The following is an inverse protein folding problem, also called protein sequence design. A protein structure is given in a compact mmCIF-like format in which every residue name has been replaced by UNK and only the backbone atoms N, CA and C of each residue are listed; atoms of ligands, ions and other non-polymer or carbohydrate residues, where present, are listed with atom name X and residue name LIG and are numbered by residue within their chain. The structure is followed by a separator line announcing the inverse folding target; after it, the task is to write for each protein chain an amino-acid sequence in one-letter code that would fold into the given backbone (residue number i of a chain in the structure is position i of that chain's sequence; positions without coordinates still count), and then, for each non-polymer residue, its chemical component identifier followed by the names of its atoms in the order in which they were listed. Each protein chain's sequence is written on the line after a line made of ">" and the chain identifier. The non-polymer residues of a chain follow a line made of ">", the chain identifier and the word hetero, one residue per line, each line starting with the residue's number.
data_IF_197223929796
#
_entry.id   IF_197223929796
#
_cell.length_a   1.000
_cell.length_b   1.000
_cell.length_c   1.000
_cell.angle_alpha   90.00
_cell.angle_beta   90.00
_cell.angle_gamma   90.00
#
_symmetry.space_group_name_H-M   'P 1'
#
loop_
_entity.id
_entity.type
_entity.pdbx_description
1 polymer ?
#
# COMPACT_ATOMS: atom_id res chain seq x y z
N UNK A 1 -1.07 27.70 -44.78
CA UNK A 1 -1.53 28.32 -43.54
C UNK A 1 -0.99 27.20 -42.34
N UNK A 2 -1.10 27.70 -40.98
CA UNK A 2 -0.25 27.30 -39.82
C UNK A 2 -0.78 26.32 -39.59
N UNK A 3 -0.36 25.19 -39.37
CA UNK A 3 -0.93 23.41 -39.14
C UNK A 3 -1.15 24.12 -36.92
N UNK A 4 -2.29 24.58 -36.49
CA UNK A 4 -2.31 25.01 -35.27
C UNK A 4 -2.80 23.68 -34.59
N UNK A 5 -1.73 22.74 -33.92
CA UNK A 5 -1.96 21.95 -33.30
C UNK A 5 -3.06 22.20 -32.70
N UNK A 6 -4.41 21.70 -32.98
CA UNK A 6 -5.81 21.84 -31.94
C UNK A 6 -4.97 20.66 -30.46
N UNK A 7 -5.08 21.33 -29.35
CA UNK A 7 -4.57 20.47 -28.36
C UNK A 7 -5.44 21.19 -27.56
N UNK A 8 -6.11 19.82 -27.23
CA UNK A 8 -7.06 19.75 -26.33
C UNK A 8 -6.87 20.17 -24.62
N UNK A 9 -7.08 20.88 -24.20
CA UNK A 9 -7.02 21.21 -22.68
C UNK A 9 -7.94 20.85 -22.00
N UNK A 10 -7.18 21.35 -20.30
CA UNK A 10 -8.74 20.34 -19.54
C UNK A 10 -9.37 21.19 -19.63
N UNK A 11 -9.36 22.24 -19.84
CA UNK A 11 -10.77 23.42 -20.04
C UNK A 11 -11.84 22.94 -20.98
N UNK A 12 -11.11 22.31 -22.01
CA UNK A 12 -11.71 21.54 -23.18
C UNK A 12 -12.63 20.77 -22.87
N UNK A 13 -12.17 19.76 -21.84
CA UNK A 13 -12.39 18.81 -21.76
C UNK A 13 -13.84 18.79 -20.51
N UNK A 14 -13.51 20.12 -19.67
CA UNK A 14 -14.74 20.01 -18.78
C UNK A 14 -15.76 20.92 -19.70
N UNK A 15 -15.43 21.38 -20.71
CA UNK A 15 -16.45 22.80 -21.21
C UNK A 15 -17.47 21.45 -21.69
N UNK A 16 -16.73 20.46 -22.42
CA UNK A 16 -17.01 19.68 -23.50
C UNK A 16 -18.14 18.50 -22.19
N UNK A 17 -17.60 18.47 -21.50
CA UNK A 17 -18.22 17.38 -20.47
C UNK A 17 -19.49 18.21 -19.28
N UNK A 18 -19.61 19.83 -19.25
CA UNK A 18 -20.62 20.53 -19.22
C UNK A 18 -21.65 20.47 -19.95
N UNK A 19 -21.38 20.70 -20.94
CA UNK A 19 -22.44 20.44 -22.13
C UNK A 19 -23.37 19.32 -22.30
N UNK A 20 -22.16 18.02 -22.09
CA UNK A 20 -22.52 16.86 -22.60
C UNK A 20 -24.23 16.42 -21.10
N UNK A 21 -23.23 17.04 -19.89
CA UNK A 21 -24.13 16.96 -18.71
C UNK A 21 -25.38 17.74 -18.22
N UNK A 22 -25.28 18.82 -19.13
CA UNK A 22 -26.65 19.98 -19.18
C UNK A 22 -26.36 20.96 -18.27
N UNK A 23 -24.88 20.85 -17.45
CA UNK A 23 -24.54 21.66 -15.98
C UNK A 23 -23.22 21.97 -15.78
N UNK A 24 -23.02 23.00 -15.28
CA UNK A 24 -21.35 22.87 -15.38
C UNK A 24 -20.93 21.90 -14.54
N UNK A 25 -19.94 21.66 -14.88
CA UNK A 25 -19.41 20.07 -14.18
C UNK A 25 -18.25 20.58 -13.47
N UNK A 26 -17.64 22.31 -13.29
CA UNK A 26 -16.31 22.68 -12.48
C UNK A 26 -15.90 22.03 -10.97
N UNK A 27 -17.16 21.86 -10.64
CA UNK A 27 -16.72 21.27 -9.05
C UNK A 27 -16.46 19.44 -8.82
N UNK A 28 -17.00 18.98 -10.70
CA UNK A 28 -16.27 17.45 -10.49
C UNK A 28 -14.68 17.78 -10.85
N UNK A 29 -14.62 18.73 -11.77
CA UNK A 29 -12.83 18.68 -12.20
C UNK A 29 -12.11 19.54 -11.49
N UNK A 30 -12.61 20.37 -10.57
CA UNK A 30 -12.08 21.26 -9.64
C UNK A 30 -11.40 20.01 -8.58
N UNK A 31 -12.40 19.12 -8.17
CA UNK A 31 -12.38 17.76 -7.70
C UNK A 31 -11.19 17.00 -8.17
N UNK A 32 -11.35 16.46 -9.11
CA UNK A 32 -10.55 15.57 -9.83
C UNK A 32 -9.53 15.53 -10.58
N UNK A 33 -9.12 16.89 -10.65
CA UNK A 33 -8.17 17.09 -12.02
C UNK A 33 -7.25 18.53 -10.51
N UNK A 34 -7.73 19.16 -9.98
CA UNK A 34 -7.19 19.94 -9.20
C UNK A 34 -7.33 19.82 -8.00
N UNK A 35 -7.69 18.79 -7.75
CA UNK A 35 -7.69 18.34 -5.90
C UNK A 35 -6.51 17.05 -5.68
N UNK A 36 -5.73 17.38 -4.59
CA UNK A 36 -4.54 16.54 -3.69
C UNK A 36 -4.93 15.11 -3.87
N UNK A 37 -5.65 14.33 -4.01
CA UNK A 37 -6.08 13.16 -3.57
C UNK A 37 -7.38 12.53 -4.22
N UNK A 38 -7.38 11.38 -4.45
CA UNK A 38 -7.96 10.41 -5.26
C UNK A 38 -9.21 9.82 -4.51
N UNK A 39 -10.21 10.14 -5.18
CA UNK A 39 -11.46 9.43 -4.06
C UNK A 39 -11.51 7.85 -3.51
N UNK A 40 -11.89 7.62 -2.47
CA UNK A 40 -11.96 6.14 -1.93
C UNK A 40 -13.05 5.92 -1.51
N UNK A 41 -13.62 4.53 -1.84
CA UNK A 41 -14.52 3.59 -1.66
C UNK A 41 -14.46 2.19 -0.63
N UNK A 42 -15.75 2.34 0.07
CA UNK A 42 -15.72 0.93 1.01
C UNK A 42 -17.34 0.90 0.93
N UNK A 43 -17.39 -0.82 0.95
CA UNK A 43 -19.01 -1.26 0.63
C UNK A 43 -19.18 -2.42 2.22
N UNK A 44 -20.08 -1.64 2.85
CA UNK A 44 -20.13 -2.43 4.13
C UNK A 44 -22.02 -3.06 4.01
N UNK A 45 -22.02 -4.42 4.05
CA UNK A 45 -23.14 -5.38 3.63
C UNK A 45 -23.32 -6.33 4.32
N UNK A 46 -24.38 -6.59 4.23
CA UNK A 46 -25.26 -8.17 5.05
C UNK A 46 -25.77 -8.92 3.83
N UNK A 47 -25.58 -10.17 3.80
CA UNK A 47 -26.27 -11.48 3.38
C UNK A 47 -27.36 -11.77 3.80
N UNK A 48 -28.46 -12.01 3.57
CA UNK A 48 -30.08 -12.45 3.56
C UNK A 48 -30.11 -13.37 2.72
N UNK A 49 -30.33 -14.38 3.57
CA UNK A 49 -30.94 -15.43 2.65
C UNK A 49 -32.53 -15.47 3.04
N UNK A 50 -33.14 -15.47 2.07
CA UNK A 50 -34.52 -15.34 1.88
C UNK A 50 -35.38 -17.02 1.35
N UNK A 51 -36.54 -16.65 2.01
CA UNK A 51 -37.53 -18.03 2.27
C UNK A 51 -37.79 -18.62 0.73
N UNK A 52 -37.13 -17.76 -0.16
CA UNK A 52 -37.40 -18.42 -1.41
C UNK A 52 -35.90 -19.75 -2.11
N UNK A 53 -34.88 -19.22 -1.30
CA UNK A 53 -33.28 -20.28 -1.65
C UNK A 53 -32.77 -19.05 -1.92
N UNK A 54 -32.65 -17.83 -2.29
CA UNK A 54 -32.41 -16.82 -3.09
C UNK A 54 -31.36 -16.41 -1.51
N UNK A 55 -30.49 -14.84 -1.96
CA UNK A 55 -29.74 -14.35 -1.39
C UNK A 55 -30.07 -12.78 -1.77
N UNK A 56 -30.41 -11.85 -0.89
CA UNK A 56 -30.27 -10.63 -0.93
C UNK A 56 -28.73 -10.14 -0.08
N UNK A 57 -28.13 -9.15 -1.08
CA UNK A 57 -26.87 -8.39 -0.60
C UNK A 57 -26.86 -6.93 -0.12
N UNK A 58 -27.42 -6.36 1.23
CA UNK A 58 -27.62 -5.07 1.35
C UNK A 58 -26.37 -4.50 1.95
N UNK A 59 -26.29 -3.41 1.47
CA UNK A 59 -25.71 -2.89 1.73
C UNK A 59 -25.48 -0.87 1.97
N UNK A 60 -24.27 -0.60 2.05
CA UNK A 60 -23.92 0.96 1.65
C UNK A 60 -22.72 1.18 1.45
N UNK A 61 -22.76 1.83 0.23
CA UNK A 61 -21.04 2.08 -0.42
C UNK A 61 -21.04 3.97 0.25
N UNK A 62 -19.49 3.96 0.45
CA UNK A 62 -19.33 4.90 1.15
C UNK A 62 -17.93 5.84 0.51
N UNK A 63 -17.82 6.74 0.43
CA UNK A 63 -16.54 7.48 0.01
C UNK A 63 -16.17 8.33 1.30
N UNK A 64 -14.94 8.79 0.88
CA UNK A 64 -13.68 9.66 1.56
C UNK A 64 -14.00 11.08 1.33
N UNK A 65 -15.00 11.90 0.34
CA UNK A 65 -14.98 13.44 -0.23
C UNK A 65 -16.74 13.19 0.48
N UNK A 66 -16.54 14.72 0.56
CA UNK A 66 -18.09 15.19 0.61
C UNK A 66 -18.57 16.08 -0.75
N UNK A 67 -19.80 15.77 -1.48
CA UNK A 67 -20.50 16.15 -2.37
C UNK A 67 -19.83 15.81 -3.75
N UNK A 68 -19.24 14.77 -4.23
CA UNK A 68 -18.64 14.07 -4.89
C UNK A 68 -20.15 13.37 -5.79
N UNK A 69 -20.46 14.02 -6.13
CA UNK A 69 -21.35 12.98 -6.88
C UNK A 69 -20.80 12.49 -8.36
N UNK A 70 -20.99 11.30 -8.50
CA UNK A 70 -20.51 10.38 -9.35
C UNK A 70 -21.61 9.02 -9.38
N UNK A 71 -22.48 8.73 -10.91
CA UNK A 71 -22.27 6.93 -11.20
C UNK A 71 -21.75 6.13 -10.57
N UNK A 72 -21.68 4.89 -9.58
CA UNK A 72 -20.64 4.21 -9.25
C UNK A 72 -21.17 2.92 -9.23
N UNK A 73 -20.37 2.12 -10.51
CA UNK A 73 -20.51 0.51 -10.59
C UNK A 73 -20.34 -0.73 -9.66
N UNK A 74 -21.02 -0.85 -9.19
CA UNK A 74 -21.06 -2.46 -8.09
C UNK A 74 -20.90 -3.73 -8.70
N UNK A 75 -20.23 -4.96 -8.89
CA UNK A 75 -20.66 -5.90 -8.69
C UNK A 75 -20.75 -7.02 -8.06
N UNK A 76 -21.65 -7.95 -8.16
CA UNK A 76 -21.68 -9.08 -7.09
C UNK A 76 -21.21 -10.27 -7.28
N UNK A 77 -20.13 -10.62 -7.22
CA UNK A 77 -20.11 -11.97 -7.43
C UNK A 77 -20.40 -13.21 -6.45
N UNK A 78 -20.80 -13.84 -7.20
CA UNK A 78 -21.63 -15.25 -6.31
C UNK A 78 -21.30 -16.64 -7.00
N UNK A 79 -21.20 -17.66 -6.04
CA UNK A 79 -21.08 -18.73 -6.09
C UNK A 79 -21.94 -19.79 -7.30
N UNK A 80 -21.16 -20.35 -8.25
CA UNK A 80 -21.93 -20.98 -9.54
C UNK A 80 -22.89 -20.17 -10.43
N UNK A 81 -22.44 -18.96 -10.37
CA UNK A 81 -22.97 -17.71 -11.14
C UNK A 81 -21.88 -17.44 -12.39
N UNK A 82 -22.36 -18.14 -13.78
CA UNK A 82 -21.37 -17.54 -15.03
C UNK A 82 -21.05 -16.09 -15.29
N UNK A 83 -22.72 -15.36 -14.31
CA UNK A 83 -22.85 -13.76 -14.56
C UNK A 83 -22.26 -13.54 -13.28
N UNK A 84 -21.94 -12.13 -13.44
CA UNK A 84 -21.72 -11.45 -12.26
C UNK A 84 -22.67 -10.09 -12.15
N UNK A 85 -23.57 -9.85 -11.23
CA UNK A 85 -24.28 -9.19 -11.23
C UNK A 85 -24.00 -7.36 -11.36
N UNK A 86 -24.23 -6.49 -11.84
CA UNK A 86 -23.54 -5.43 -12.02
C UNK A 86 -25.30 -4.05 -11.29
N UNK A 87 -24.51 -3.44 -10.66
CA UNK A 87 -25.67 -2.28 -10.61
C UNK A 87 -24.89 -0.95 -10.37
N UNK A 88 -25.80 0.33 -10.68
CA UNK A 88 -24.79 1.47 -10.69
C UNK A 88 -25.54 2.20 -9.74
N UNK A 89 -25.03 2.87 -8.88
CA UNK A 89 -25.56 3.50 -7.47
C UNK A 89 -25.11 4.82 -7.64
N UNK A 90 -26.05 6.07 -7.40
CA UNK A 90 -25.26 7.29 -7.34
C UNK A 90 -25.18 7.74 -6.28
N UNK A 91 -24.10 8.22 -6.01
CA UNK A 91 -23.65 8.63 -4.75
C UNK A 91 -24.24 10.42 -4.66
N UNK A 92 -25.08 10.58 -4.23
CA UNK A 92 -24.77 12.34 -3.89
C UNK A 92 -24.57 13.35 -2.92
N UNK A 93 -24.16 12.21 -2.11
CA UNK A 93 -23.24 13.22 -0.75
C UNK A 93 -21.83 12.17 -0.49
N UNK A 94 -22.02 11.29 0.65
CA UNK A 94 -20.80 10.44 0.89
C UNK A 94 -21.13 9.20 1.06
N UNK A 95 -22.48 8.68 0.75
CA UNK A 95 -22.77 7.56 0.82
C UNK A 95 -23.86 7.13 -0.27
N UNK A 96 -24.38 5.87 -0.83
CA UNK A 96 -25.33 5.65 -1.07
C UNK A 96 -25.88 3.75 -1.13
N UNK A 97 -26.74 3.65 -0.71
CA UNK A 97 -27.61 2.50 -0.35
C UNK A 97 -27.88 1.25 -1.65
N UNK A 98 -27.42 0.02 -1.70
CA UNK A 98 -27.38 -1.02 -2.84
C UNK A 98 -28.25 -2.53 -2.09
N UNK A 99 -28.98 -2.80 -3.08
CA UNK A 99 -29.34 -4.28 -3.02
C UNK A 99 -29.25 -4.74 -4.06
N UNK A 100 -28.68 -5.81 -4.29
CA UNK A 100 -28.34 -7.11 -4.93
C UNK A 100 -28.86 -8.40 -4.48
N UNK A 101 -29.78 -9.27 -5.47
CA UNK A 101 -30.27 -10.29 -5.46
C UNK A 101 -29.52 -11.63 -6.01
N UNK A 102 -28.74 -12.02 -5.58
CA UNK A 102 -27.89 -13.84 -6.39
C UNK A 102 -29.21 -14.84 -5.81
N UNK A 103 -29.00 -15.81 -6.85
CA UNK A 103 -29.32 -17.15 -6.34
C UNK A 103 -28.12 -18.03 -6.01
N UNK A 104 -26.83 -17.69 -6.30
CA UNK A 104 -25.85 -18.29 -5.39
C UNK A 104 -25.41 -17.69 -4.51
N UNK A 105 -24.29 -18.47 -3.20
CA UNK A 105 -24.13 -17.63 -2.15
C UNK A 105 -23.24 -16.32 -2.34
N UNK A 106 -23.16 -15.15 -1.98
CA UNK A 106 -22.89 -13.71 -2.28
C UNK A 106 -20.97 -14.35 -1.54
N UNK A 107 -20.21 -13.67 -2.96
CA UNK A 107 -18.84 -13.94 -2.33
C UNK A 107 -17.69 -12.61 -1.85
N UNK A 108 -18.36 -11.90 -2.68
CA UNK A 108 -17.81 -10.32 -2.59
C UNK A 108 -18.57 -9.30 -3.57
N UNK A 109 -18.56 -7.88 -2.97
CA UNK A 109 -19.22 -6.77 -3.80
C UNK A 109 -17.63 -6.25 -4.21
N UNK A 110 -17.79 -6.24 -5.57
CA UNK A 110 -16.48 -5.08 -5.83
C UNK A 110 -16.75 -4.03 -6.57
N UNK A 111 -16.49 -2.81 -6.15
CA UNK A 111 -16.05 -1.63 -6.65
C UNK A 111 -15.59 -1.03 -7.60
N UNK A 112 -16.38 -0.36 -8.36
CA UNK A 112 -15.73 -0.39 -10.37
C UNK A 112 -15.36 -1.38 -10.89
N UNK A 113 -15.78 -2.32 -11.62
CA UNK A 113 -15.45 -3.38 -11.99
C UNK A 113 -13.86 -3.09 -12.98
N UNK A 114 -14.60 -1.95 -13.77
CA UNK A 114 -13.61 -1.76 -15.53
C UNK A 114 -12.75 -0.98 -15.09
N UNK A 115 -12.62 -0.29 -13.91
CA UNK A 115 -11.79 1.03 -13.09
C UNK A 115 -12.26 2.04 -13.76
N UNK A 116 -13.14 2.69 -14.32
CA UNK A 116 -13.74 3.53 -14.68
C UNK A 116 -13.18 4.94 -13.48
N UNK A 117 -13.69 4.79 -12.45
CA UNK A 117 -12.71 5.63 -11.46
C UNK A 117 -11.53 5.10 -11.53
N UNK A 118 -10.95 7.25 -10.94
CA UNK A 118 -9.56 7.50 -10.56
C UNK A 118 -9.92 6.92 -9.38
N UNK A 119 -8.54 6.10 -9.11
CA UNK A 119 -8.00 5.26 -7.94
C UNK A 119 -6.72 5.04 -7.97
N UNK A 120 -6.50 5.25 -6.88
CA UNK A 120 -4.48 4.52 -6.50
C UNK A 120 -4.80 3.43 -6.26
N UNK A 121 -3.84 2.61 -7.27
CA UNK A 121 -3.76 1.15 -7.00
C UNK A 121 -3.31 0.50 -5.69
N UNK A 122 -4.11 -0.46 -4.96
CA UNK A 122 -3.45 -0.96 -3.65
C UNK A 122 -2.06 -0.80 -3.42
N UNK A 123 -1.18 -0.89 -4.66
CA UNK A 123 -0.09 -0.79 -4.18
C UNK A 123 0.81 0.00 -4.39
N UNK A 124 0.10 1.60 -4.92
CA UNK A 124 0.85 2.60 -4.97
C UNK A 124 0.23 3.44 -3.31
N UNK A 125 -0.98 2.45 -3.23
CA UNK A 125 -1.39 2.98 -1.86
C UNK A 125 -0.54 2.76 -0.68
N UNK A 126 -0.41 1.33 -0.78
CA UNK A 126 1.06 1.12 0.18
C UNK A 126 2.47 1.91 0.04
N UNK A 127 2.43 1.76 -0.83
CA UNK A 127 3.66 2.37 -1.55
C UNK A 127 3.69 4.18 -0.47
N UNK A 128 2.36 4.96 -1.21
CA UNK A 128 2.27 6.00 -0.34
C UNK A 128 2.62 6.10 0.99
N UNK A 129 1.81 5.37 2.04
CA UNK A 129 2.05 5.42 3.06
C UNK A 129 3.25 4.92 3.72
N UNK A 130 3.76 4.18 3.36
CA UNK A 130 5.07 3.48 3.49
C UNK A 130 6.25 4.43 3.52
N UNK A 131 6.30 5.02 2.64
CA UNK A 131 7.35 6.69 2.26
C UNK A 131 7.22 7.70 3.45
N UNK A 132 5.51 7.38 3.49
CA UNK A 132 5.25 8.88 4.89
C UNK A 132 6.21 7.95 5.55
N UNK A 133 6.13 7.37 5.97
CA UNK A 133 6.93 6.77 7.44
C UNK A 133 8.42 6.68 7.04
N UNK A 134 8.66 6.11 5.98
CA UNK A 134 10.39 6.85 5.59
C UNK A 134 10.49 8.20 6.25
N UNK A 135 9.78 9.20 5.68
CA UNK A 135 9.90 10.27 5.59
C UNK A 135 10.14 10.75 7.57
N UNK A 136 8.72 10.49 8.20
CA UNK A 136 8.87 10.28 9.48
C UNK A 136 9.90 9.47 10.41
N UNK A 137 10.84 8.56 9.86
CA UNK A 137 11.12 7.54 10.43
C UNK A 137 12.78 9.06 10.06
N UNK A 138 12.80 9.30 8.95
CA UNK A 138 14.17 10.68 8.78
C UNK A 138 14.27 11.77 9.56
N UNK A 139 13.13 11.56 10.02
CA UNK A 139 12.65 13.23 10.66
C UNK A 139 12.89 12.99 12.24
N UNK A 140 13.29 11.72 12.68
CA UNK A 140 12.82 11.48 14.30
C UNK A 140 11.88 10.90 14.95
N UNK A 141 11.20 11.34 14.21
CA UNK A 141 9.32 11.24 14.48
C UNK A 141 8.95 9.43 14.42
N UNK A 142 9.66 8.76 15.37
CA UNK A 142 9.43 7.30 15.40
C UNK A 142 8.26 6.61 15.17
N UNK A 143 7.57 7.34 16.53
CA UNK A 143 6.03 7.04 16.76
C UNK A 143 5.14 7.03 15.44
N UNK A 144 4.99 8.36 14.90
CA UNK A 144 4.57 8.06 13.50
C UNK A 144 5.13 7.92 12.34
N UNK A 145 6.28 7.61 11.82
CA UNK A 145 6.90 6.20 11.37
C UNK A 145 6.57 4.81 11.82
N UNK A 146 6.32 4.36 12.87
CA UNK A 146 5.98 3.22 13.13
C UNK A 146 4.10 3.19 12.71
N UNK A 147 3.58 4.63 13.01
CA UNK A 147 1.73 3.94 12.76
C UNK A 147 1.91 4.08 11.32
N UNK A 148 2.66 4.32 10.85
CA UNK A 148 2.15 4.57 9.08
C UNK A 148 2.89 3.16 8.43
N UNK A 149 3.90 2.60 8.92
CA UNK A 149 4.24 1.36 8.46
C UNK A 149 3.36 0.26 9.21
N UNK A 150 2.62 0.26 10.32
CA UNK A 150 1.83 -0.52 10.21
C UNK A 150 0.46 -0.69 9.76
N UNK A 151 0.00 1.04 9.07
CA UNK A 151 -0.92 1.37 8.01
C UNK A 151 -0.85 0.51 6.78
N UNK A 152 0.20 0.39 6.11
CA UNK A 152 0.63 -0.04 5.17
C UNK A 152 0.44 -1.55 5.15
N UNK A 153 1.21 -2.10 6.60
CA UNK A 153 0.99 -3.54 6.69
C UNK A 153 -1.09 -3.91 6.62
N UNK A 154 -1.20 -3.17 7.40
CA UNK A 154 -2.86 -3.13 6.89
C UNK A 154 -3.54 -3.33 6.02
N UNK A 155 -2.74 -2.90 4.74
CA UNK A 155 -3.32 -2.93 3.56
C UNK A 155 -2.86 -4.39 2.83
N UNK A 156 -1.53 -4.28 3.01
CA UNK A 156 -0.25 -5.47 2.35
C UNK A 156 0.21 -6.18 3.86
N UNK A 157 -0.14 -7.71 4.08
CA UNK A 157 0.52 -7.84 5.70
C UNK A 157 1.91 -8.83 5.12
N UNK A 158 1.92 -8.85 3.77
CA UNK A 158 3.46 -9.70 3.37
C UNK A 158 4.50 -8.70 3.09
N UNK A 159 4.12 -7.25 2.76
CA UNK A 159 5.20 -6.48 2.37
C UNK A 159 6.53 -6.58 3.16
N UNK A 160 7.57 -7.12 2.36
CA UNK A 160 8.85 -7.37 3.26
C UNK A 160 9.50 -6.03 3.04
N UNK A 161 9.38 -5.18 2.34
CA UNK A 161 10.12 -3.67 2.75
C UNK A 161 9.55 -3.12 3.49
N UNK A 162 8.21 -2.95 3.89
CA UNK A 162 7.79 -2.47 5.04
C UNK A 162 8.33 -2.88 6.49
N UNK A 163 8.46 -4.15 6.65
CA UNK A 163 9.10 -5.21 7.27
C UNK A 163 10.27 -4.65 7.74
N UNK A 164 11.25 -4.28 6.68
CA UNK A 164 12.56 -4.23 6.71
C UNK A 164 12.81 -2.30 7.34
N UNK A 165 11.87 -1.56 7.15
CA UNK A 165 11.85 -0.57 7.74
C UNK A 165 11.66 -0.31 9.00
N UNK A 166 10.52 -1.11 9.17
CA UNK A 166 10.26 -1.04 11.09
C UNK A 166 11.65 -1.80 11.42
N UNK A 167 12.33 -3.15 10.55
CA UNK A 167 13.24 -3.33 11.59
C UNK A 167 14.21 -2.16 11.77
N UNK A 168 14.56 -1.63 10.72
CA UNK A 168 15.54 -0.39 10.48
C UNK A 168 14.98 0.73 12.16
N UNK A 169 13.37 0.92 12.28
CA UNK A 169 13.43 1.65 13.29
C UNK A 169 13.36 1.49 14.37
N UNK A 170 13.44 -0.05 14.94
CA UNK A 170 13.29 -0.65 15.83
C UNK A 170 15.14 -0.44 16.15
N UNK A 171 15.71 -1.08 15.29
CA UNK A 171 17.13 -0.91 15.40
C UNK A 171 17.57 0.26 16.38
N UNK A 172 17.16 1.62 15.46
CA UNK A 172 17.24 3.27 16.12
C UNK A 172 16.85 3.45 17.35
N UNK A 173 15.57 2.73 17.82
CA UNK A 173 15.13 2.98 18.73
C UNK A 173 15.69 1.75 19.80
N UNK A 174 17.00 1.22 19.72
CA UNK A 174 17.53 0.03 20.61
C UNK A 174 16.83 -1.18 20.98
N UNK A 175 15.45 -1.01 19.99
CA UNK A 175 14.66 -2.62 20.78
C UNK A 175 14.93 -3.63 19.75
N UNK A 176 16.16 -3.99 19.96
CA UNK A 176 16.93 -4.90 19.09
C UNK A 176 16.30 -6.30 18.97
N UNK A 177 15.36 -6.44 19.47
CA UNK A 177 14.49 -7.87 19.65
C UNK A 177 13.49 -8.15 18.81
N UNK A 178 12.84 -6.57 18.25
CA UNK A 178 11.69 -6.23 17.66
C UNK A 178 11.99 -5.94 16.80
N UNK A 179 13.76 -5.35 16.50
CA UNK A 179 14.53 -5.36 15.46
C UNK A 179 14.58 -6.47 14.20
N UNK A 180 14.94 -7.53 14.79
CA UNK A 180 15.25 -8.91 14.56
C UNK A 180 14.73 -9.82 13.83
N UNK A 181 13.18 -9.63 14.61
CA UNK A 181 12.11 -10.16 14.35
C UNK A 181 11.55 -9.47 12.97
N UNK A 182 11.53 -7.85 12.89
CA UNK A 182 11.21 -7.38 11.02
C UNK A 182 12.13 -8.11 10.77
N UNK A 183 13.21 -7.40 11.09
CA UNK A 183 14.49 -8.27 9.51
C UNK A 183 14.31 -10.07 8.89
N UNK A 184 13.64 -10.88 9.89
CA UNK A 184 13.30 -12.08 10.06
C UNK A 184 12.27 -11.68 9.32
N UNK A 185 10.96 -11.15 9.39
CA UNK A 185 10.33 -11.39 8.05
C UNK A 185 10.15 -10.81 6.99
N UNK A 186 11.45 -9.63 7.00
CA UNK A 186 11.79 -8.94 5.51
C UNK A 186 12.18 -9.83 4.69
N UNK A 187 13.28 -11.12 5.32
CA UNK A 187 13.67 -12.00 4.28
C UNK A 187 13.16 -13.28 4.12
N UNK A 188 11.85 -13.72 4.84
CA UNK A 188 11.20 -15.01 4.94
C UNK A 188 10.07 -14.39 3.90
N UNK A 189 9.44 -13.15 4.13
CA UNK A 189 8.39 -12.97 3.48
C UNK A 189 7.96 -12.38 1.81
N UNK A 190 7.82 -12.10 0.89
CA UNK A 190 7.88 -11.48 -0.08
C UNK A 190 6.76 -10.85 -0.28
N UNK A 191 6.68 -9.52 -1.42
CA UNK A 191 5.61 -8.53 -1.59
C UNK A 191 4.80 -9.23 -2.59
N UNK A 192 3.42 -9.25 -2.40
CA UNK A 192 2.39 -9.63 -3.25
C UNK A 192 2.84 -9.22 -4.66
N UNK A 193 2.53 -10.30 -5.98
CA UNK A 193 3.12 -10.16 -6.79
C UNK A 193 4.25 -9.78 -7.64
N UNK A 194 5.34 -10.10 -6.58
CA UNK A 194 6.68 -9.24 -7.19
C UNK A 194 7.35 -10.76 -6.66
N UNK A 195 8.67 -10.30 -7.27
CA UNK A 195 9.54 -11.15 -6.70
C UNK A 195 10.97 -10.70 -5.75
N UNK A 196 11.15 -11.16 -4.71
CA UNK A 196 11.70 -11.04 -3.25
C UNK A 196 13.30 -10.25 -4.04
N UNK A 197 13.39 -8.82 -3.51
CA UNK A 197 14.72 -8.50 -4.28
C UNK A 197 16.02 -9.52 -3.11
N UNK A 198 16.75 -9.60 -3.58
CA UNK A 198 18.11 -10.00 -3.47
C UNK A 198 18.33 -9.39 -2.57
N UNK A 199 18.55 -8.21 -2.81
CA UNK A 199 19.39 -6.67 -2.07
C UNK A 199 18.48 -6.39 -0.59
N UNK A 200 17.50 -7.01 -0.54
CA UNK A 200 16.66 -7.07 0.82
C UNK A 200 16.96 -7.60 1.87
N UNK A 201 17.32 -9.53 1.45
CA UNK A 201 17.50 -10.23 1.62
C UNK A 201 19.24 -10.13 2.50
N UNK A 202 19.59 -9.60 1.44
CA UNK A 202 21.07 -9.71 2.20
C UNK A 202 21.24 -8.42 3.31
N UNK A 203 20.69 -7.54 3.31
CA UNK A 203 20.84 -6.63 4.11
C UNK A 203 20.03 -6.65 5.43
N UNK A 204 18.84 -7.50 5.12
CA UNK A 204 18.36 -8.23 6.55
C UNK A 204 19.23 -8.94 7.49
N UNK A 205 20.22 -9.32 6.76
CA UNK A 205 21.03 -10.44 7.64
C UNK A 205 22.27 -9.48 8.10
N UNK A 206 22.41 -8.46 7.04
CA UNK A 206 23.11 -7.51 8.18
C UNK A 206 22.60 -6.64 9.18
N UNK A 207 21.50 -6.37 9.16
CA UNK A 207 21.01 -5.88 9.86
C UNK A 207 20.76 -6.76 11.46
N UNK A 208 19.90 -7.92 10.74
CA UNK A 208 19.95 -8.70 11.83
C UNK A 208 21.50 -8.62 12.72
N UNK A 209 22.41 -8.99 12.22
CA UNK A 209 24.14 -9.10 12.74
C UNK A 209 23.97 -7.95 13.54
N UNK A 210 23.76 -6.48 13.05
CA UNK A 210 23.85 -5.47 13.52
C UNK A 210 23.35 -5.08 15.03
N UNK A 211 21.66 -6.39 14.85
CA UNK A 211 20.96 -6.04 16.03
C UNK A 211 21.50 -6.95 16.96
N UNK A 212 22.17 -8.39 16.63
CA UNK A 212 22.75 -9.34 17.79
C UNK A 212 24.24 -8.52 18.08
N UNK A 213 25.03 -8.27 17.62
CA UNK A 213 26.10 -7.37 18.46
C UNK A 213 25.86 -6.17 19.42
N UNK A 214 24.70 -5.58 18.87
CA UNK A 214 23.94 -4.09 20.13
C UNK A 214 23.82 -5.07 20.91
N UNK A 215 23.14 -6.04 20.88
CA UNK A 215 23.03 -6.68 22.02
C UNK A 215 24.24 -7.71 23.02
N UNK A 216 25.33 -7.88 22.57
CA UNK A 216 26.61 -8.42 22.49
C UNK A 216 26.93 -9.86 22.10
N UNK A 217 25.70 -10.38 21.56
CA UNK A 217 25.48 -11.43 20.89
C UNK A 217 26.47 -11.94 19.89
N UNK A 218 27.51 -11.76 20.08
CA UNK A 218 28.60 -11.73 18.52
C UNK A 218 28.66 -13.03 17.79
N UNK A 219 28.40 -14.27 18.51
CA UNK A 219 28.18 -15.50 17.85
C UNK A 219 27.19 -15.43 16.86
N UNK A 220 26.06 -14.83 17.58
CA UNK A 220 24.89 -14.75 16.42
C UNK A 220 24.88 -14.01 15.11
N UNK A 221 25.82 -12.81 15.41
CA UNK A 221 26.19 -11.66 14.79
C UNK A 221 27.11 -12.15 13.69
N UNK A 222 28.20 -12.36 13.70
CA UNK A 222 29.31 -13.28 12.73
C UNK A 222 28.43 -14.29 12.15
N UNK A 223 27.25 -15.12 12.62
CA UNK A 223 26.77 -15.71 11.79
C UNK A 223 25.51 -15.48 10.82
N UNK A 224 24.74 -13.91 11.29
CA UNK A 224 24.19 -13.57 10.56
C UNK A 224 25.15 -12.56 9.14
N UNK A 225 26.22 -11.97 9.49
CA UNK A 225 27.09 -11.61 8.60
C UNK A 225 27.64 -12.62 7.60
N UNK A 226 27.99 -13.98 7.90
CA UNK A 226 28.29 -14.94 7.42
C UNK A 226 27.05 -15.53 6.28
N UNK A 227 26.11 -15.68 6.41
CA UNK A 227 24.60 -15.59 5.81
C UNK A 227 24.48 -14.64 4.87
N UNK A 228 24.32 -12.95 4.74
CA UNK A 228 24.73 -12.29 4.23
C UNK A 228 25.90 -12.29 2.98
N UNK A 229 27.20 -12.78 3.13
CA UNK A 229 28.63 -13.15 2.48
C UNK A 229 28.08 -14.39 1.43
N UNK A 230 27.08 -15.37 1.98
CA UNK A 230 26.98 -16.20 1.02
C UNK A 230 26.11 -16.05 0.33
N UNK A 231 25.08 -15.41 0.43
CA UNK A 231 23.74 -14.30 -0.82
C UNK A 231 24.49 -13.70 -1.43
N UNK A 232 26.01 -13.27 -1.21
CA UNK A 232 26.86 -12.35 -2.25
C UNK A 232 26.16 -11.25 -3.09
N UNK A 233 25.09 -10.24 -3.18
CA UNK A 233 24.82 -9.44 -3.19
C UNK A 233 25.49 -8.45 -2.86
N UNK A 234 26.28 -7.54 -3.18
CA UNK A 234 26.98 -6.38 -3.20
C UNK A 234 26.29 -5.25 -4.20
N UNK A 235 24.76 -5.09 -3.65
CA UNK A 235 24.10 -3.31 -3.80
C UNK A 235 24.49 -3.20 -2.49
N UNK A 236 24.38 -1.43 -3.12
CA UNK A 236 24.56 0.03 -1.65
C UNK A 236 26.23 -0.70 -0.83
N UNK A 237 27.10 -1.58 -1.58
CA UNK A 237 28.23 -1.98 -1.15
C UNK A 237 27.86 -2.94 0.37
N UNK A 238 26.64 -3.46 0.11
CA UNK A 238 26.58 -4.86 1.18
C UNK A 238 27.60 -5.86 1.71
N UNK A 239 28.58 -6.37 0.14
CA UNK A 239 29.51 -7.49 1.18
C UNK A 239 30.81 -6.27 1.92
N UNK A 240 30.73 -5.17 1.40
CA UNK A 240 32.18 -4.46 2.26
C UNK A 240 31.55 -4.25 3.67
N UNK A 241 30.50 -3.65 4.31
CA UNK A 241 29.58 -3.67 4.79
C UNK A 241 29.63 -5.15 6.21
N UNK A 242 29.36 -6.16 5.35
CA UNK A 242 29.98 -7.60 5.76
C UNK A 242 31.10 -7.34 6.16
N UNK A 243 32.81 -7.63 5.46
CA UNK A 243 33.52 -7.68 5.79
C UNK A 243 33.82 -6.51 6.91
N UNK A 244 33.58 -5.46 6.94
CA UNK A 244 33.77 -4.31 8.01
C UNK A 244 32.90 -4.76 9.42
N UNK A 245 31.68 -5.40 9.38
CA UNK A 245 30.81 -6.22 10.66
C UNK A 245 31.86 -7.19 10.95
N UNK A 246 32.23 -8.21 10.23
CA UNK A 246 33.33 -9.72 10.44
C UNK A 246 34.14 -9.12 11.13
N UNK A 247 34.74 -8.06 10.60
CA UNK A 247 36.23 -7.23 10.95
C UNK A 247 35.72 -6.85 12.71
N UNK A 248 35.08 -5.86 12.79
CA UNK A 248 34.73 -5.20 13.83
C UNK A 248 33.16 -5.34 14.54
N UNK A 249 32.65 -5.28 15.57
CA UNK A 249 31.47 -5.66 15.84
C UNK A 249 30.55 -3.81 15.45
N UNK A 250 29.45 -4.16 15.20
CA UNK A 250 28.85 -2.95 14.97
C UNK A 250 28.58 -2.09 16.51
N UNK A 251 28.72 -1.01 16.61
CA UNK A 251 28.28 -0.32 17.59
C UNK A 251 27.06 0.67 17.38
N UNK A 252 25.97 0.54 17.82
CA UNK A 252 24.69 1.34 18.00
C UNK A 252 25.49 2.86 18.93
N UNK A 253 26.50 3.14 18.94
CA UNK A 253 26.63 4.21 19.58
C UNK A 253 27.80 5.23 18.56
N UNK A 254 28.35 4.69 18.15
CA UNK A 254 29.00 5.38 16.69
C UNK A 254 28.05 6.10 15.72
N UNK A 255 28.35 7.21 15.62
CA UNK A 255 27.64 8.45 14.87
C UNK A 255 27.68 7.00 12.82
N UNK A 256 26.76 6.36 13.12
CA UNK A 256 26.81 6.19 11.66
C UNK A 256 26.00 7.19 10.34
N UNK A 257 27.24 7.76 9.48
CA UNK A 257 26.63 8.06 8.17
C UNK A 257 25.41 7.10 7.78
N UNK A 258 24.36 7.34 8.18
CA UNK A 258 23.57 6.74 7.28
C UNK A 258 22.83 6.93 6.76
N UNK A 259 23.26 6.27 5.28
CA UNK A 259 22.75 6.52 4.01
C UNK A 259 21.37 5.50 3.89
N UNK A 260 20.28 6.20 4.32
CA UNK A 260 19.21 5.54 3.54
C UNK A 260 19.30 5.23 2.41
N UNK A 261 18.94 3.83 2.13
CA UNK A 261 19.08 3.36 1.10
C UNK A 261 17.95 4.11 0.09
N UNK A 262 18.70 4.83 -1.16
CA UNK A 262 18.18 5.48 -2.16
C UNK A 262 16.66 4.71 -3.01
#
# INVERSE_FOLDING_TARGET
>A
MPNIAVRASIDDFEKLASRIAGQPMRYFFARWVEGTGVPEFNADYQIIRTKGGKFITRGTVSQNYDNLRLPLELQLRSEGEAQSQNVTVNIEDASADFNIESTGKPLAVIIDPNYKILRISPDLRVSSIARRGIEQFKEGNYVEAQTQFEAALKLDRSNAWIYYHLGLLFLEQRNYDLAIDNFKAARDLGNQGAARPMWLHVWSEIKMGNAYDAKGDRTRAVGAYKRAETIGDNYDNAQDAVKRYQASPFDPKEKQNTAVIK
#
